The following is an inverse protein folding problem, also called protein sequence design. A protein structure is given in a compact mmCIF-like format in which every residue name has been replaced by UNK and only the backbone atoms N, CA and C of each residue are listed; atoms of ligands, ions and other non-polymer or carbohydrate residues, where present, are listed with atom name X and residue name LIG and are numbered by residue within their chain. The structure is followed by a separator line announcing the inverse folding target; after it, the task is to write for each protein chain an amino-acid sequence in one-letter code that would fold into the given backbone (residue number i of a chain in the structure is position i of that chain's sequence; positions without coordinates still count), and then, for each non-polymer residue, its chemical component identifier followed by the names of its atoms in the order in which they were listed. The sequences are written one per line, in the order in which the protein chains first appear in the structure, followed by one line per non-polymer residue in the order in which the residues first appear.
data_IF_069472121146
#
_entry.id   IF_069472121146
#
_cell.length_a   1.000
_cell.length_b   1.000
_cell.length_c   1.000
_cell.angle_alpha   90.00
_cell.angle_beta   90.00
_cell.angle_gamma   90.00
#
_symmetry.space_group_name_H-M   'P 1'
#
loop_
_entity.id
_entity.type
_entity.pdbx_description
1 polymer ?
#
# COMPACT_ATOMS: atom_id res chain seq x y z
N UNK A 1 21.25 17.64 -10.31
CA UNK A 1 21.04 16.87 -11.58
C UNK A 1 21.55 15.59 -10.35
N UNK A 2 20.09 14.77 -10.38
CA UNK A 2 20.54 13.55 -9.54
C UNK A 2 20.59 12.80 -10.76
N UNK A 3 22.06 12.04 -10.94
CA UNK A 3 22.03 11.14 -11.62
C UNK A 3 21.09 9.65 -11.59
N UNK A 4 20.57 9.20 -12.49
CA UNK A 4 19.67 8.08 -12.16
C UNK A 4 21.07 7.10 -12.61
N UNK A 5 21.61 6.38 -11.70
CA UNK A 5 21.98 4.80 -11.97
C UNK A 5 21.37 3.75 -12.34
N UNK A 6 21.80 3.07 -13.47
CA UNK A 6 21.32 2.06 -13.97
C UNK A 6 22.16 0.69 -13.84
N UNK A 7 21.52 -0.19 -12.65
CA UNK A 7 22.12 -1.63 -12.66
C UNK A 7 21.67 -2.22 -13.43
N UNK A 8 22.30 -3.48 -13.82
CA UNK A 8 21.91 -4.54 -14.98
C UNK A 8 21.71 -5.37 -13.78
N UNK A 9 20.22 -6.16 -13.90
CA UNK A 9 19.77 -7.43 -13.19
C UNK A 9 19.33 -8.63 -14.14
N UNK A 10 19.97 -9.71 -14.14
CA UNK A 10 19.53 -10.70 -15.01
C UNK A 10 18.13 -12.17 -13.93
N UNK A 11 17.26 -12.17 -14.38
CA UNK A 11 16.44 -13.19 -13.98
C UNK A 11 15.76 -13.89 -15.12
N UNK A 12 15.31 -15.36 -15.02
CA UNK A 12 14.88 -16.30 -15.72
C UNK A 12 13.04 -16.26 -15.66
N UNK A 13 12.57 -16.07 -16.84
CA UNK A 13 11.21 -15.68 -17.13
C UNK A 13 10.95 -16.98 -17.46
N UNK A 14 9.83 -17.33 -16.91
CA UNK A 14 9.14 -18.30 -18.24
C UNK A 14 8.23 -17.42 -19.46
N UNK A 15 8.93 -18.51 -20.67
CA UNK A 15 8.57 -18.03 -21.51
C UNK A 15 6.80 -17.54 -21.78
N UNK A 16 6.28 -17.33 -21.20
CA UNK A 16 4.74 -17.42 -21.74
C UNK A 16 4.72 -15.51 -20.96
N UNK A 17 5.53 -14.92 -20.16
CA UNK A 17 5.67 -13.94 -19.13
C UNK A 17 5.99 -13.22 -19.88
N UNK A 18 7.10 -13.61 -20.62
CA UNK A 18 8.39 -12.59 -21.82
C UNK A 18 7.38 -12.60 -22.85
N UNK A 19 6.65 -13.49 -23.59
CA UNK A 19 5.49 -13.34 -24.64
C UNK A 19 4.41 -12.01 -24.51
N UNK A 20 4.03 -11.94 -23.24
CA UNK A 20 2.99 -10.86 -22.90
C UNK A 20 3.55 -9.61 -22.73
N UNK A 21 4.79 -9.55 -21.76
CA UNK A 21 5.80 -8.19 -21.65
C UNK A 21 6.15 -7.89 -23.58
N UNK A 22 6.92 -8.61 -24.40
CA UNK A 22 6.89 -8.12 -25.75
C UNK A 22 5.75 -7.89 -26.16
N UNK A 23 4.50 -8.50 -26.21
CA UNK A 23 3.20 -8.01 -26.50
C UNK A 23 3.10 -6.39 -26.30
N UNK A 24 3.31 -6.12 -24.97
CA UNK A 24 2.73 -4.75 -24.58
C UNK A 24 3.61 -3.53 -24.95
N UNK A 25 5.22 -4.22 -24.43
CA UNK A 25 5.97 -3.54 -24.98
C UNK A 25 6.06 -2.91 -26.54
N UNK A 26 5.77 -3.78 -28.14
CA UNK A 26 5.08 -3.38 -29.38
C UNK A 26 3.83 -2.28 -28.81
N UNK A 27 2.98 -2.59 -28.35
CA UNK A 27 1.65 -1.90 -28.27
C UNK A 27 2.17 -0.56 -27.87
N UNK A 28 3.08 -0.14 -26.67
CA UNK A 28 2.58 0.81 -26.11
C UNK A 28 4.30 1.53 -26.59
N UNK A 29 4.84 1.06 -27.97
CA UNK A 29 6.01 1.33 -28.71
C UNK A 29 7.38 1.82 -27.65
N UNK A 30 7.89 1.15 -26.79
CA UNK A 30 8.64 0.88 -25.78
C UNK A 30 9.47 -0.13 -25.98
N UNK A 31 10.93 -0.04 -25.40
CA UNK A 31 11.68 -1.26 -25.64
C UNK A 31 11.39 -1.82 -24.20
N UNK A 32 11.56 -3.15 -24.48
CA UNK A 32 11.38 -4.18 -23.19
C UNK A 32 11.81 -3.86 -22.07
N UNK A 33 13.05 -3.52 -21.73
CA UNK A 33 13.20 -3.05 -20.51
C UNK A 33 12.72 -1.78 -19.80
N UNK A 34 12.41 -0.69 -20.39
CA UNK A 34 11.76 0.30 -20.12
C UNK A 34 10.64 -0.34 -19.31
N UNK A 35 9.81 -1.34 -20.55
CA UNK A 35 8.52 -1.69 -19.77
C UNK A 35 8.64 -2.54 -18.59
N UNK A 36 9.47 -3.49 -18.56
CA UNK A 36 9.98 -4.14 -17.65
C UNK A 36 10.24 -3.50 -16.24
N UNK A 37 10.58 -2.69 -16.34
CA UNK A 37 11.02 -1.30 -15.33
C UNK A 37 9.94 -0.79 -15.03
N UNK A 38 8.84 -0.11 -15.84
CA UNK A 38 8.06 0.67 -15.39
C UNK A 38 6.50 -0.87 -14.81
N UNK A 39 6.63 -2.02 -15.10
CA UNK A 39 5.78 -3.10 -14.20
C UNK A 39 6.63 -3.32 -13.01
N UNK A 40 7.85 -3.67 -12.80
CA UNK A 40 8.18 -3.59 -11.87
C UNK A 40 8.61 -2.43 -10.67
N UNK A 41 8.19 -1.29 -11.03
CA UNK A 41 7.88 0.15 -10.16
C UNK A 41 6.44 0.17 -9.61
N UNK A 42 5.56 -0.66 -10.27
CA UNK A 42 4.21 -0.72 -10.13
C UNK A 42 3.97 -1.51 -9.44
N UNK A 43 4.53 -2.76 -9.69
CA UNK A 43 4.41 -3.78 -8.63
C UNK A 43 5.16 -3.51 -7.18
N UNK A 44 5.91 -2.46 -7.18
CA UNK A 44 7.02 -2.85 -5.82
C UNK A 44 6.44 -1.37 -5.27
N UNK A 45 5.53 -0.62 -5.77
CA UNK A 45 4.67 0.44 -5.60
C UNK A 45 3.70 -0.20 -4.69
N UNK A 46 2.48 -1.05 -5.29
CA UNK A 46 1.48 -1.60 -4.88
C UNK A 46 1.68 -2.80 -3.72
N UNK A 47 3.16 -3.66 -3.68
CA UNK A 47 3.39 -4.35 -2.29
C UNK A 47 3.63 -3.75 -1.13
N UNK A 48 4.00 -2.03 -1.47
CA UNK A 48 4.64 -1.27 -0.37
C UNK A 48 2.95 -0.77 0.12
N UNK A 49 2.02 -0.51 -0.58
CA UNK A 49 0.59 -0.42 0.06
C UNK A 49 0.04 -1.14 0.25
N UNK A 50 0.11 -2.44 -0.39
CA UNK A 50 -0.53 -3.87 0.57
C UNK A 50 -0.53 -4.44 2.03
N UNK A 51 1.35 -4.17 2.48
CA UNK A 51 1.85 -3.90 3.48
C UNK A 51 1.70 -3.51 4.28
N UNK A 52 1.80 -1.37 4.21
CA UNK A 52 0.96 -1.03 4.86
C UNK A 52 -0.45 -0.85 5.16
N UNK A 53 -1.21 -1.84 4.11
CA UNK A 53 -2.61 -1.86 4.92
C UNK A 53 -2.55 -2.85 5.63
N UNK A 54 -2.33 -3.58 5.88
CA UNK A 54 -1.80 -4.75 6.52
C UNK A 54 -1.33 -4.51 7.93
N UNK A 55 -0.49 -3.86 8.35
CA UNK A 55 0.33 -3.14 8.86
C UNK A 55 -1.23 -2.61 10.01
N UNK A 56 -2.01 -1.87 8.73
CA UNK A 56 -2.71 -0.74 10.03
C UNK A 56 -3.87 -1.80 10.21
N UNK A 57 -4.39 -2.58 9.57
CA UNK A 57 -5.58 -4.21 9.67
C UNK A 57 -5.15 -4.53 10.96
N UNK A 58 -4.07 -4.80 11.22
CA UNK A 58 -3.61 -5.52 12.43
C UNK A 58 -3.08 -4.23 13.93
N UNK A 59 -3.25 -3.30 13.29
CA UNK A 59 -3.54 -2.26 14.64
C UNK A 59 -2.08 -1.86 15.07
N UNK A 60 -1.11 -2.32 14.10
CA UNK A 60 0.67 -2.43 14.54
C UNK A 60 0.91 -0.85 14.05
N UNK A 61 -0.05 0.05 13.72
CA UNK A 61 0.57 1.28 13.15
C UNK A 61 -0.63 2.02 13.16
N UNK A 62 -1.09 3.21 13.39
CA UNK A 62 -1.91 4.59 12.99
C UNK A 62 -1.79 4.40 11.30
N UNK A 63 -3.13 4.50 10.90
CA UNK A 63 -3.70 5.14 9.67
C UNK A 63 -2.38 6.57 8.62
N UNK A 64 -2.02 7.58 9.93
CA UNK A 64 -0.95 8.15 9.12
C UNK A 64 0.42 7.65 8.59
N UNK A 65 0.73 6.70 9.52
CA UNK A 65 1.85 6.31 9.29
C UNK A 65 1.99 4.73 8.38
N UNK A 66 0.96 4.07 7.99
CA UNK A 66 0.44 3.33 7.19
C UNK A 66 0.56 3.91 5.39
N UNK A 67 0.01 5.54 5.87
CA UNK A 67 0.28 6.35 4.65
C UNK A 67 1.59 6.67 4.37
N UNK A 68 2.46 7.22 5.07
CA UNK A 68 3.85 6.99 5.40
C UNK A 68 4.70 5.80 4.53
N UNK A 69 4.17 4.90 5.41
CA UNK A 69 4.96 2.71 4.56
C UNK A 69 4.98 3.14 3.39
N UNK A 70 3.50 3.25 2.85
CA UNK A 70 3.12 3.24 1.34
C UNK A 70 3.53 4.57 0.62
N UNK A 71 4.13 5.12 1.13
CA UNK A 71 4.17 6.56 0.07
C UNK A 71 3.32 7.39 -0.58
N UNK A 72 2.17 7.04 0.39
CA UNK A 72 0.93 8.30 -0.09
C UNK A 72 0.70 9.09 0.51
N UNK A 73 -0.61 9.94 0.19
CA UNK A 73 -0.86 11.06 1.09
C UNK A 73 -1.90 9.91 2.03
N UNK A 74 -2.03 11.34 2.99
CA UNK A 74 -3.12 10.35 4.14
C UNK A 74 -4.59 10.49 3.16
N UNK A 75 -4.71 11.17 2.81
CA UNK A 75 -6.04 11.25 2.13
C UNK A 75 -6.09 10.08 1.01
N UNK A 76 -5.16 9.85 0.51
CA UNK A 76 -5.44 8.45 -0.48
C UNK A 76 -5.36 7.26 0.11
N UNK A 77 -4.86 7.29 1.47
CA UNK A 77 -4.91 6.18 2.60
C UNK A 77 -6.26 5.83 3.02
N UNK A 78 -6.82 7.07 3.11
CA UNK A 78 -8.19 7.26 3.93
C UNK A 78 -9.06 6.41 2.90
N UNK A 79 -9.15 6.65 1.28
CA UNK A 79 -9.88 6.49 0.30
C UNK A 79 -9.15 4.91 0.36
N UNK A 80 -8.56 4.14 -0.10
CA UNK A 80 -7.72 3.26 0.04
C UNK A 80 -8.54 2.30 1.43
N UNK A 81 -8.23 2.54 2.39
CA UNK A 81 -9.27 1.97 3.71
C UNK A 81 -10.53 1.79 3.51
N UNK A 82 -11.35 2.75 3.29
CA UNK A 82 -12.38 3.02 2.76
C UNK A 82 -12.69 2.01 2.06
N UNK A 83 -12.39 1.51 0.47
CA UNK A 83 -12.76 1.35 -0.56
C UNK A 83 -12.00 -0.61 -0.36
N UNK A 84 -11.38 -0.58 0.39
CA UNK A 84 -11.37 -1.86 0.92
C UNK A 84 -11.73 -2.44 2.43
N UNK A 85 -12.58 -1.56 2.58
CA UNK A 85 -13.31 -2.08 3.94
C UNK A 85 -12.61 -2.35 5.17
N UNK A 86 -11.75 -2.02 5.04
CA UNK A 86 -10.82 -2.26 6.26
C UNK A 86 -11.43 -1.90 7.51
N UNK A 87 -11.66 -1.94 8.90
CA UNK A 87 -12.00 -1.62 9.91
C UNK A 87 -11.27 -1.07 10.73
N UNK A 88 -11.73 0.01 11.27
CA UNK A 88 -10.87 1.01 12.02
C UNK A 88 -10.58 -0.12 13.33
N UNK A 89 -9.28 -0.30 13.72
CA UNK A 89 -8.43 -1.25 14.90
C UNK A 89 -9.00 -0.42 16.30
N UNK A 90 -9.79 -0.99 16.57
CA UNK A 90 -10.74 -0.96 17.60
C UNK A 90 -11.09 -1.93 18.35
N UNK A 91 -10.10 -1.52 19.93
CA UNK A 91 -10.06 -2.30 20.57
C UNK A 91 -10.61 -2.77 22.10
N UNK A 92 -10.52 -3.30 22.89
CA UNK A 92 -11.53 -3.47 24.10
C UNK A 92 -10.92 -2.32 25.26
N UNK A 93 -9.88 -1.99 24.82
CA UNK A 93 -9.46 -1.22 25.89
C UNK A 93 -10.23 0.58 25.53
N UNK A 94 -10.35 0.44 24.19
CA UNK A 94 -11.26 1.82 23.45
C UNK A 94 -12.24 1.96 23.96
N UNK A 95 -12.87 0.80 24.18
CA UNK A 95 -14.52 0.17 24.64
C UNK A 95 -14.47 0.79 26.14
N UNK A 96 -13.67 0.07 26.41
CA UNK A 96 -13.36 0.40 28.02
C UNK A 96 -13.36 2.39 28.47
N UNK A 97 -12.89 2.71 27.60
CA UNK A 97 -12.24 4.11 27.64
C UNK A 97 -13.89 5.01 27.50
N UNK A 98 -14.05 4.20 26.22
CA UNK A 98 -15.44 4.77 25.63
C UNK A 98 -17.15 4.80 26.80
N UNK A 99 -16.65 3.58 27.46
CA UNK A 99 -17.17 3.56 28.72
C UNK A 99 -17.50 4.50 30.12
N UNK A 100 -16.21 4.30 29.68
CA UNK A 100 -15.72 5.39 31.51
C UNK A 100 -16.24 6.89 30.57
N UNK A 101 -15.73 7.14 29.78
CA UNK A 101 -16.23 8.45 29.67
C UNK A 101 -17.74 9.16 29.10
N UNK A 102 -18.40 8.32 29.04
CA UNK A 102 -19.71 7.97 28.84
C UNK A 102 -20.57 8.22 30.69
N UNK A 103 -20.07 7.03 31.32
CA UNK A 103 -20.74 7.30 32.90
C UNK A 103 -20.35 8.24 33.05
N UNK A 104 -18.60 9.10 33.23
CA UNK A 104 -18.47 10.31 33.81
C UNK A 104 -19.43 11.79 33.39
N UNK A 105 -19.94 11.50 31.91
CA UNK A 105 -20.44 12.85 31.45
C UNK A 105 -22.20 12.22 31.68
N UNK A 106 -23.03 11.27 31.57
CA UNK A 106 -24.11 10.86 32.29
C UNK A 106 -24.60 10.66 33.67
N UNK A 107 -23.44 10.97 34.70
CA UNK A 107 -23.99 11.41 36.14
C UNK A 107 -24.92 10.05 36.49
N UNK A 108 -24.64 8.40 36.32
CA UNK A 108 -24.96 7.70 36.91
C UNK A 108 -23.94 7.23 37.95
N UNK A 109 -23.41 7.42 39.08
CA UNK A 109 -22.98 6.44 39.80
C UNK A 109 -23.55 5.38 39.73
#
# INVERSE_FOLDING_TARGET
MIWMALEAVTTRLPREMLREVERLAEKEKVDRSELIRRLLDFALRQKRVDEALEAYRDGSVTLWRAAEMAGISLREMMELVKMKQIPIPYTLDDLKRDMEYVRRKTGCE
#
